data_IF_643666022693
#
_entry.id   IF_643666022693
#
_cell.length_a   1.000
_cell.length_b   1.000
_cell.length_c   1.000
_cell.angle_alpha   90.00
_cell.angle_beta   90.00
_cell.angle_gamma   90.00
#
_symmetry.space_group_name_H-M   'P 1'
#
loop_
_entity.id
_entity.type
_entity.pdbx_description
1 polymer ?
#
# COMPACT_ATOMS: atom_id res chain seq x y z
N UNK A 1 8.91 6.83 0.22
CA UNK A 1 7.69 5.70 -0.27
C UNK A 1 8.21 4.84 0.90
N UNK A 2 7.35 4.96 1.91
CA UNK A 2 7.87 3.48 3.03
C UNK A 2 6.82 2.24 2.75
N UNK A 3 6.92 1.19 2.55
CA UNK A 3 5.91 -0.22 2.61
C UNK A 3 6.32 -0.44 4.36
N UNK A 4 5.07 0.02 5.23
CA UNK A 4 4.93 -0.32 6.57
C UNK A 4 4.21 -1.30 6.83
N UNK A 5 4.44 -3.08 6.87
CA UNK A 5 4.15 -3.60 8.25
C UNK A 5 3.81 -5.35 8.10
N UNK A 6 4.04 -5.17 9.12
CA UNK A 6 3.51 -6.50 10.20
C UNK A 6 3.08 -7.63 8.95
N UNK A 7 4.25 -8.93 9.11
CA UNK A 7 3.63 -10.10 9.33
C UNK A 7 2.37 -10.66 9.11
N UNK A 8 2.36 -11.76 7.81
CA UNK A 8 2.24 -13.13 7.69
C UNK A 8 2.55 -13.35 6.50
N UNK A 9 3.38 -14.49 6.23
CA UNK A 9 3.50 -15.26 5.58
C UNK A 9 2.19 -16.08 4.92
N UNK A 10 2.65 -15.95 3.61
CA UNK A 10 0.75 -17.00 2.71
C UNK A 10 1.65 -17.73 2.56
N UNK A 11 0.52 -19.20 3.02
CA UNK A 11 0.62 -20.60 2.94
C UNK A 11 0.12 -20.48 1.47
N UNK A 12 1.02 -20.74 0.13
CA UNK A 12 1.30 -21.47 -1.09
C UNK A 12 2.76 -22.09 -1.42
N UNK A 13 3.67 -21.81 -1.02
CA UNK A 13 4.82 -22.26 -1.18
C UNK A 13 5.39 -22.92 0.36
N UNK A 14 5.73 -23.81 0.39
CA UNK A 14 6.76 -24.55 1.80
C UNK A 14 7.62 -24.35 2.03
N UNK A 15 7.91 -23.05 1.19
CA UNK A 15 9.13 -22.72 2.11
C UNK A 15 9.11 -21.11 1.75
N UNK A 16 9.28 -19.90 2.81
CA UNK A 16 9.28 -19.19 2.97
C UNK A 16 9.98 -18.37 1.96
N UNK A 17 9.85 -17.28 1.53
CA UNK A 17 10.15 -15.99 0.76
C UNK A 17 10.16 -16.29 -0.83
N UNK A 18 9.40 -17.11 -0.98
CA UNK A 18 8.64 -17.59 -2.55
C UNK A 18 7.51 -17.84 -3.25
N UNK A 19 6.38 -17.36 -4.07
CA UNK A 19 5.09 -17.48 -4.36
C UNK A 19 5.49 -17.70 -5.83
N UNK A 20 3.87 -17.95 -6.21
CA UNK A 20 3.75 -18.39 -7.79
C UNK A 20 3.27 -19.86 -8.14
N UNK A 21 3.43 -20.64 -8.96
CA UNK A 21 2.51 -21.91 -9.15
C UNK A 21 3.85 -23.36 -8.82
N UNK A 22 4.74 -22.91 -9.03
CA UNK A 22 5.79 -23.59 -8.88
C UNK A 22 7.01 -22.74 -7.81
N UNK A 23 6.84 -21.85 -7.11
CA UNK A 23 7.68 -21.22 -6.01
C UNK A 23 8.52 -20.68 -6.86
N UNK A 24 8.27 -20.33 -7.95
CA UNK A 24 9.70 -19.71 -8.64
C UNK A 24 10.04 -18.39 -8.49
N UNK A 25 9.08 -17.54 -7.55
CA UNK A 25 9.03 -15.67 -7.79
C UNK A 25 9.73 -15.83 -6.37
N UNK A 26 10.34 -14.97 -6.23
CA UNK A 26 11.06 -14.14 -4.93
C UNK A 26 9.72 -13.27 -4.20
N UNK A 27 9.54 -13.22 -3.24
CA UNK A 27 8.43 -12.44 -2.38
C UNK A 27 9.29 -12.29 -1.06
N UNK A 28 8.82 -10.69 -0.55
CA UNK A 28 9.18 -10.04 0.16
C UNK A 28 8.57 -10.65 2.03
N UNK A 29 8.78 -11.44 3.07
CA UNK A 29 8.15 -10.76 4.38
C UNK A 29 9.08 -9.80 5.10
N UNK A 30 7.74 -9.26 5.39
CA UNK A 30 7.99 -8.46 6.33
C UNK A 30 7.86 -8.86 7.92
N UNK A 31 9.16 -8.44 8.50
CA UNK A 31 8.47 -8.73 10.33
C UNK A 31 7.80 -7.52 10.75
N UNK A 32 7.93 -7.53 12.09
CA UNK A 32 7.04 -6.41 12.91
C UNK A 32 7.91 -5.21 12.78
N UNK A 33 7.17 -4.06 12.29
CA UNK A 33 8.36 -2.92 12.43
C UNK A 33 9.22 -2.77 11.39
N UNK A 34 9.37 -3.63 10.89
CA UNK A 34 10.15 -3.49 9.53
C UNK A 34 9.49 -3.34 8.36
N UNK A 35 10.46 -1.86 7.31
CA UNK A 35 9.91 -1.51 6.46
C UNK A 35 10.76 -1.61 5.77
N UNK A 36 10.74 -1.44 4.40
CA UNK A 36 11.38 -0.83 3.07
C UNK A 36 11.13 0.21 2.45
N UNK A 37 11.90 1.08 2.09
CA UNK A 37 12.39 2.77 1.74
C UNK A 37 12.55 3.02 0.39
N UNK A 38 11.80 3.58 -0.56
CA UNK A 38 11.76 3.84 -1.77
C UNK A 38 11.91 5.51 -1.71
N UNK A 39 12.56 6.06 -3.06
CA UNK A 39 12.50 6.99 -3.30
C UNK A 39 10.34 7.83 -3.69
N UNK A 40 10.58 8.69 -3.04
CA UNK A 40 9.42 9.64 -3.36
C UNK A 40 8.26 9.30 -4.69
N UNK A 41 7.07 8.99 -4.54
CA UNK A 41 6.72 9.19 -5.94
C UNK A 41 6.52 10.36 -6.73
N UNK A 42 6.03 10.29 -8.08
CA UNK A 42 5.86 11.45 -8.63
C UNK A 42 4.80 12.55 -8.46
N UNK A 43 4.50 13.84 -8.21
CA UNK A 43 3.82 14.35 -7.70
C UNK A 43 2.43 14.53 -7.88
N UNK A 44 2.10 14.17 -9.55
CA UNK A 44 1.51 14.60 -10.69
C UNK A 44 0.52 13.05 -11.04
N UNK A 45 1.27 11.77 -11.05
CA UNK A 45 0.86 11.20 -11.98
C UNK A 45 1.63 9.57 -11.28
N UNK A 46 0.77 8.68 -10.77
CA UNK A 46 1.11 7.81 -10.25
C UNK A 46 0.34 6.19 -10.45
N UNK A 47 1.31 5.23 -10.85
CA UNK A 47 0.47 4.18 -11.29
C UNK A 47 1.42 3.12 -10.29
N UNK A 48 0.45 2.42 -9.45
CA UNK A 48 0.46 1.95 -7.84
C UNK A 48 0.47 0.33 -8.46
N UNK A 49 0.83 -1.10 -8.63
CA UNK A 49 0.81 -2.32 -9.10
C UNK A 49 1.28 -2.89 -8.05
N UNK A 50 0.24 -3.17 -6.32
CA UNK A 50 0.97 -4.21 -5.62
C UNK A 50 0.19 -5.70 -5.62
N UNK A 51 1.29 -7.35 -5.88
CA UNK A 51 0.53 -8.14 -5.35
C UNK A 51 1.24 -8.40 -4.03
N UNK A 52 0.28 -8.82 -3.25
CA UNK A 52 0.53 -8.96 -2.01
C UNK A 52 -0.49 -10.28 -1.07
N UNK A 53 -0.74 -11.19 -0.05
CA UNK A 53 -1.25 -11.61 0.58
C UNK A 53 -1.19 -11.81 1.90
N UNK A 54 -1.99 -11.80 2.77
CA UNK A 54 -1.96 -11.14 4.37
C UNK A 54 -3.15 -12.07 5.08
N UNK A 55 -3.01 -12.01 6.29
CA UNK A 55 -4.46 -12.80 7.32
C UNK A 55 -4.38 -11.70 7.57
N UNK A 56 -3.96 -10.29 8.07
CA UNK A 56 -4.31 -8.95 9.34
C UNK A 56 -5.44 -8.61 8.55
N UNK A 57 -6.64 -8.57 9.40
CA UNK A 57 -7.56 -7.54 9.43
C UNK A 57 -7.21 -5.93 8.86
N UNK A 58 -5.74 -5.70 9.44
CA UNK A 58 -5.51 -4.24 9.80
C UNK A 58 -3.90 -3.67 9.45
N UNK A 59 -3.57 -3.48 8.28
CA UNK A 59 -2.38 -3.41 7.57
C UNK A 59 -1.99 -1.75 6.52
N UNK A 60 -1.60 -0.95 7.17
CA UNK A 60 -0.72 0.01 6.54
C UNK A 60 0.01 -1.10 5.02
N UNK A 61 0.33 -1.15 3.74
CA UNK A 61 0.71 -1.33 2.87
C UNK A 61 2.16 -0.61 2.55
N UNK A 62 1.55 0.63 1.84
CA UNK A 62 2.47 2.04 1.27
C UNK A 62 1.74 3.01 1.77
N UNK A 63 3.01 4.07 2.63
CA UNK A 63 2.73 5.24 2.67
C UNK A 63 3.52 6.15 2.03
N UNK A 64 3.12 7.88 1.12
CA UNK A 64 4.25 8.29 0.63
C UNK A 64 3.70 9.82 1.15
N UNK A 65 4.84 10.38 1.29
CA UNK A 65 4.24 11.85 2.10
C UNK A 65 4.91 12.62 1.49
N UNK A 66 4.54 14.34 1.40
CA UNK A 66 5.66 15.56 0.87
C UNK A 66 6.59 15.90 2.00
N UNK A 67 6.65 15.12 3.22
CA UNK A 67 7.22 15.51 4.35
C UNK A 67 6.66 17.16 5.40
N UNK A 68 5.83 17.41 4.95
CA UNK A 68 5.14 18.53 5.46
C UNK A 68 3.73 18.04 6.69
N UNK A 69 3.64 18.91 7.56
CA UNK A 69 2.96 18.63 8.84
C UNK A 69 1.67 19.16 8.59
N UNK A 70 0.78 18.44 9.33
CA UNK A 70 -1.09 19.81 9.74
C UNK A 70 -2.04 19.57 8.32
N UNK A 71 -2.76 19.93 8.04
CA UNK A 71 -4.07 19.29 7.16
C UNK A 71 -3.64 19.70 5.59
N UNK A 72 -2.60 20.54 5.52
CA UNK A 72 -2.63 20.41 4.10
C UNK A 72 -0.85 19.88 3.86
N UNK A 73 -0.79 18.60 4.72
CA UNK A 73 0.34 17.49 4.29
C UNK A 73 -0.58 16.87 3.09
N UNK A 74 0.24 16.83 2.28
CA UNK A 74 -0.17 15.83 0.91
C UNK A 74 0.49 14.42 1.46
N UNK A 75 -0.70 13.31 1.54
CA UNK A 75 -0.38 12.03 1.29
C UNK A 75 -0.89 11.12 0.42
N UNK A 76 -0.13 9.60 0.45
CA UNK A 76 -1.14 8.81 -0.31
C UNK A 76 -1.22 7.63 0.52
N UNK A 77 -1.73 7.13 0.98
CA UNK A 77 -1.83 5.49 1.37
C UNK A 77 -2.75 4.78 1.05
N UNK A 78 -2.12 3.32 0.85
CA UNK A 78 -2.84 2.20 1.00
C UNK A 78 -2.33 1.59 1.75
N UNK A 79 -3.67 0.70 2.39
CA UNK A 79 -3.80 -0.18 4.09
C UNK A 79 -5.24 -0.84 3.95
N UNK A 80 -4.76 -2.13 4.79
CA UNK A 80 -6.19 -2.91 4.98
C UNK A 80 -6.48 -2.35 6.65
N UNK A 81 -8.34 -1.99 6.44
CA UNK A 81 -9.29 -1.54 7.25
C UNK A 81 -10.14 -2.83 7.28
N UNK A 82 -10.42 -3.40 8.58
CA UNK A 82 -11.31 -4.56 8.70
C UNK A 82 -11.38 -5.37 7.41
N UNK A 83 -10.31 -5.78 7.39
CA UNK A 83 -10.01 -6.68 6.17
C UNK A 83 -9.98 -6.65 4.69
N UNK A 84 -10.78 -5.41 4.49
CA UNK A 84 -10.54 -4.34 2.93
C UNK A 84 -9.53 -3.50 2.91
N UNK A 85 -9.29 -3.57 1.21
CA UNK A 85 -8.44 -2.58 0.70
C UNK A 85 -9.13 -1.09 0.89
N UNK A 86 -7.82 -0.08 1.46
CA UNK A 86 -8.56 1.50 1.28
C UNK A 86 -7.42 2.44 0.99
N UNK A 87 -7.70 2.86 0.26
CA UNK A 87 -6.91 3.71 -0.47
C UNK A 87 -6.85 5.55 0.00
N UNK A 88 -6.35 6.06 0.57
CA UNK A 88 -6.26 7.45 1.10
C UNK A 88 -5.65 7.98 0.87
N UNK A 89 -5.67 9.30 0.67
CA UNK A 89 -5.19 10.35 -0.20
C UNK A 89 -5.21 12.12 0.03
N UNK A 90 -4.01 12.80 0.25
CA UNK A 90 -4.45 14.42 0.30
C UNK A 90 -3.73 15.20 -0.51
N UNK A 91 -4.16 16.38 -1.41
CA UNK A 91 -3.32 16.97 -2.49
C UNK A 91 -3.20 18.06 -2.26
N UNK A 92 -3.58 18.62 -0.93
CA UNK A 92 -4.17 20.15 -0.06
C UNK A 92 -4.93 20.61 -0.20
N UNK A 93 -6.00 19.94 -0.48
CA UNK A 93 -7.41 20.21 -0.48
C UNK A 93 -8.73 19.34 0.57
N UNK A 94 -7.76 18.20 1.17
CA UNK A 94 -8.48 17.61 2.08
C UNK A 94 -8.46 16.26 1.66
N UNK A 95 -8.84 15.24 2.80
CA UNK A 95 -8.60 13.49 2.39
C UNK A 95 -9.65 12.93 1.78
N UNK A 96 -9.37 12.24 0.82
CA UNK A 96 -10.45 11.43 0.10
C UNK A 96 -9.48 10.04 0.49
N UNK A 97 -11.34 9.03 0.58
CA UNK A 97 -10.97 7.96 0.76
C UNK A 97 -11.76 6.58 0.36
N UNK A 98 -10.84 6.00 -0.18
CA UNK A 98 -12.27 4.66 -1.26
C UNK A 98 -11.80 3.24 -0.29
N UNK A 99 -12.79 2.37 -0.15
CA UNK A 99 -12.26 1.17 0.07
C UNK A 99 -13.20 0.12 -0.83
N UNK A 100 -12.64 -1.32 -1.10
CA UNK A 100 -13.30 -1.93 -1.64
C UNK A 100 -14.17 -2.95 -0.61
N UNK A 101 -14.93 -3.24 -1.56
CA UNK A 101 -16.19 -4.14 -0.64
C UNK A 101 -15.48 -6.03 -0.80
N UNK A 102 -14.18 -6.18 -1.63
CA UNK A 102 -13.81 -7.06 -1.48
C UNK A 102 -12.58 -7.27 -0.21
N UNK A 103 -12.46 -8.40 0.55
CA UNK A 103 -11.75 -8.88 1.80
C UNK A 103 -10.47 -9.47 0.78
N UNK A 104 -9.37 -8.88 1.51
CA UNK A 104 -7.81 -9.28 1.42
C UNK A 104 -7.14 -10.10 2.39
N UNK A 105 -8.05 -10.09 3.46
CA UNK A 105 -7.40 -10.63 4.45
C UNK A 105 -7.36 -12.52 4.96
N UNK A 106 -7.38 -12.82 3.82
CA UNK A 106 -7.72 -14.50 3.57
C UNK A 106 -6.49 -15.10 3.27
N UNK A 107 -5.53 -14.53 3.78
CA UNK A 107 -4.29 -15.13 3.67
C UNK A 107 -4.11 -15.91 1.91
N UNK A 108 -4.63 -15.36 0.67
CA UNK A 108 -4.81 -15.55 -0.74
C UNK A 108 -3.88 -14.61 -1.09
N UNK A 109 -3.08 -14.79 -2.67
CA UNK A 109 -2.34 -13.46 -3.04
C UNK A 109 -3.85 -12.45 -3.84
N UNK A 110 -3.96 -11.35 -3.67
CA UNK A 110 -4.33 -10.23 -4.58
C UNK A 110 -3.48 -8.98 -4.87
N UNK A 111 -3.96 -9.14 -6.07
CA UNK A 111 -3.73 -7.92 -7.03
C UNK A 111 -4.06 -6.56 -6.53
N UNK A 112 -3.41 -5.29 -6.01
CA UNK A 112 -4.23 -4.25 -6.32
C UNK A 112 -3.35 -2.94 -7.60
N UNK A 113 -4.73 -2.68 -7.77
CA UNK A 113 -4.16 -1.29 -8.61
C UNK A 113 -4.58 -0.05 -8.09
N UNK A 114 -3.81 0.60 -8.11
CA UNK A 114 -3.93 2.27 -7.87
C UNK A 114 -3.57 3.22 -8.64
N UNK A 115 -4.22 3.91 -9.27
CA UNK A 115 -4.08 4.98 -10.24
C UNK A 115 -4.70 6.36 -9.82
N UNK A 116 -3.54 7.19 -9.38
CA UNK A 116 -3.43 8.58 -9.37
C UNK A 116 -3.33 9.32 -10.07
N UNK A 117 -4.21 10.02 -10.97
CA UNK A 117 -4.17 11.06 -11.66
C UNK A 117 -4.59 12.14 -11.59
N UNK A 118 -4.01 13.40 -11.12
CA UNK A 118 -4.52 14.91 -11.51
C UNK A 118 -3.48 15.77 -10.48
N UNK A 119 -3.68 17.01 -11.71
CA UNK A 119 -2.81 18.09 -10.98
C UNK A 119 -2.54 18.26 -9.60
N UNK A 120 -1.39 18.45 -8.83
CA UNK A 120 -1.47 19.40 -7.46
C UNK A 120 -1.98 20.96 -7.96
N UNK A 121 -3.18 21.06 -7.41
CA UNK A 121 -3.42 22.62 -7.38
C UNK A 121 -2.33 23.49 -7.60
N UNK A 122 -1.80 24.36 -8.45
CA UNK A 122 -0.55 25.30 -8.93
C UNK A 122 -1.10 26.65 -7.64
N UNK A 123 -2.45 26.40 -6.94
CA UNK A 123 -2.36 28.31 -6.05
C UNK A 123 -2.71 27.30 -4.38
N UNK A 124 -1.90 26.13 -4.00
CA UNK A 124 -1.57 25.77 -3.18
C UNK A 124 -0.08 26.14 -2.47
N UNK A 125 -0.08 27.07 -2.48
CA UNK A 125 1.22 27.69 -1.56
C UNK A 125 1.19 29.17 -1.54
#
# INVERSE_FOLDING_TARGET
MKFLRRRQTVNHSPSAGVFGKHCELNSYGFEELSYMEFPSLDPNNNYIYIKFATLKENALLMYNHDNQTGDKAEFLALEILEGRMRFSFNLGSGTYKLMTTIRVSDGQFHTVIARRAGMVSPFAR
#
